data_IF_623546193558
#
_entry.id   IF_623546193558
#
_cell.length_a   1.000
_cell.length_b   1.000
_cell.length_c   1.000
_cell.angle_alpha   90.00
_cell.angle_beta   90.00
_cell.angle_gamma   90.00
#
_symmetry.space_group_name_H-M   'P 1'
#
loop_
_entity.id
_entity.type
_entity.pdbx_description
1 polymer ?
#
# COMPACT_ATOMS: atom_id res chain seq x y z
N UNK A 1 1.24 -2.32 -1.17
CA UNK A 1 2.08 -0.78 -0.70
C UNK A 1 2.69 -0.66 0.74
N UNK A 2 3.37 0.44 1.04
CA UNK A 2 3.68 1.08 1.77
C UNK A 2 3.87 2.16 2.04
N UNK A 3 3.35 3.13 3.30
CA UNK A 3 2.62 4.06 3.37
C UNK A 3 4.10 4.01 4.94
N UNK A 4 4.86 5.50 4.60
CA UNK A 4 6.15 6.02 5.37
C UNK A 4 5.21 7.49 5.78
N UNK A 5 4.71 7.59 7.15
CA UNK A 5 4.58 8.40 7.90
C UNK A 5 5.29 9.44 8.54
N UNK A 6 5.87 10.61 8.91
CA UNK A 6 7.12 11.20 9.87
C UNK A 6 6.36 11.40 11.24
N UNK A 7 5.00 11.31 11.50
CA UNK A 7 4.76 10.94 12.74
C UNK A 7 3.21 10.06 12.83
N UNK A 8 3.31 9.13 13.04
CA UNK A 8 2.57 7.80 13.04
C UNK A 8 1.93 7.83 14.28
N UNK A 9 1.99 8.65 15.26
CA UNK A 9 1.24 8.84 16.72
C UNK A 9 0.08 10.24 15.93
N UNK A 10 0.55 11.22 15.69
CA UNK A 10 -0.52 12.39 15.17
C UNK A 10 -1.37 11.55 14.07
N UNK A 11 -0.82 10.54 13.14
CA UNK A 11 -1.89 9.99 12.08
C UNK A 11 -2.68 9.30 13.05
N UNK A 12 -2.19 8.81 13.40
CA UNK A 12 -3.24 7.33 14.71
C UNK A 12 -4.52 8.29 15.51
N UNK A 13 -4.13 9.27 16.10
CA UNK A 13 -4.75 9.82 17.17
C UNK A 13 -5.73 10.57 15.86
N UNK A 14 -5.18 11.09 14.80
CA UNK A 14 -6.64 12.07 14.20
C UNK A 14 -7.56 11.41 13.29
N UNK A 15 -6.90 9.87 13.04
CA UNK A 15 -7.92 9.03 12.80
C UNK A 15 -8.74 8.21 13.88
N UNK A 16 -8.43 8.48 15.13
CA UNK A 16 -9.20 7.97 15.67
C UNK A 16 -10.32 8.96 16.30
N UNK A 17 -10.35 10.19 15.94
CA UNK A 17 -10.74 11.40 16.39
C UNK A 17 -11.96 11.56 14.99
N UNK A 18 -11.61 10.98 14.11
CA UNK A 18 -12.80 11.90 12.84
C UNK A 18 -13.43 10.52 12.90
N UNK A 19 -12.83 8.87 13.24
CA UNK A 19 -14.06 8.20 13.73
C UNK A 19 -15.11 8.49 14.82
N UNK A 20 -14.58 8.87 15.75
CA UNK A 20 -14.83 9.19 16.97
C UNK A 20 -16.51 10.35 16.43
N UNK A 21 -15.94 11.27 15.50
CA UNK A 21 -16.64 12.60 15.12
C UNK A 21 -17.84 11.56 14.27
N UNK A 22 -17.53 10.88 13.46
CA UNK A 22 -18.38 10.61 12.55
C UNK A 22 -19.08 9.55 12.84
N UNK A 23 -19.01 8.88 14.41
CA UNK A 23 -19.99 8.27 14.80
C UNK A 23 -20.97 9.25 16.21
N UNK A 24 -20.25 10.10 16.06
CA UNK A 24 -21.02 11.13 16.91
C UNK A 24 -22.25 12.15 15.70
N UNK A 25 -21.77 12.25 14.53
CA UNK A 25 -23.00 12.78 13.97
C UNK A 25 -24.37 12.17 13.37
N UNK A 26 -25.26 12.63 14.03
CA UNK A 26 -26.39 12.35 13.44
C UNK A 26 -26.88 11.53 12.15
N UNK A 27 -25.92 11.96 11.35
CA UNK A 27 -26.27 11.09 9.75
C UNK A 27 -25.79 10.36 9.43
N UNK A 28 -24.70 9.54 10.50
CA UNK A 28 -24.39 8.25 10.65
C UNK A 28 -25.03 7.37 11.42
N UNK A 29 -25.73 7.92 12.27
CA UNK A 29 -26.16 7.07 13.40
C UNK A 29 -27.02 6.01 13.17
N UNK A 30 -27.57 6.16 11.77
CA UNK A 30 -28.32 4.59 11.48
C UNK A 30 -27.69 4.14 9.96
N UNK A 31 -26.63 4.30 9.94
CA UNK A 31 -25.32 3.82 8.80
C UNK A 31 -25.27 2.05 9.72
N UNK A 32 -25.28 1.42 9.06
CA UNK A 32 -24.88 -0.19 9.29
C UNK A 32 -23.73 -0.40 9.77
N UNK A 33 -22.49 0.14 8.91
CA UNK A 33 -21.24 0.03 9.40
C UNK A 33 -20.90 0.45 10.17
N UNK A 34 -20.90 1.52 11.01
CA UNK A 34 -21.40 2.28 12.55
C UNK A 34 -21.97 2.04 13.39
N UNK A 35 -22.41 0.56 13.55
CA UNK A 35 -22.99 -0.23 14.38
C UNK A 35 -21.92 -0.81 15.25
N UNK A 36 -21.95 -0.70 16.82
CA UNK A 36 -20.51 -1.37 17.61
C UNK A 36 -21.10 -3.11 17.12
N UNK A 37 -22.19 -3.67 16.97
CA UNK A 37 -22.36 -4.42 16.71
C UNK A 37 -21.87 -5.49 15.44
N UNK A 38 -21.92 -4.95 14.65
CA UNK A 38 -21.97 -5.29 12.93
C UNK A 38 -21.27 -4.24 11.93
N UNK A 39 -20.41 -3.06 12.58
CA UNK A 39 -19.93 -2.08 11.79
C UNK A 39 -18.45 -2.82 11.86
N UNK A 40 -17.84 -2.54 10.48
CA UNK A 40 -16.47 -2.81 10.44
C UNK A 40 -15.58 -1.03 10.24
N UNK A 41 -16.36 -0.19 9.85
CA UNK A 41 -16.21 1.40 10.15
C UNK A 41 -16.47 1.79 11.45
N UNK A 42 -17.21 1.13 12.33
CA UNK A 42 -17.19 1.18 13.85
C UNK A 42 -15.95 0.73 14.37
N UNK A 43 -14.86 0.27 14.02
CA UNK A 43 -14.13 -0.66 14.61
C UNK A 43 -12.67 0.21 14.18
N UNK A 44 -12.61 0.14 12.79
CA UNK A 44 -11.86 0.69 12.20
C UNK A 44 -12.02 1.03 10.86
N UNK A 45 -11.54 1.91 9.95
CA UNK A 45 -11.70 2.87 8.60
C UNK A 45 -10.77 1.41 7.61
N UNK A 46 -12.07 0.61 6.65
CA UNK A 46 -11.63 0.04 5.89
C UNK A 46 -12.34 0.60 4.14
N UNK A 47 -11.24 0.82 3.56
CA UNK A 47 -11.87 1.59 2.54
C UNK A 47 -12.34 0.95 1.57
N UNK A 48 -12.80 0.34 0.96
CA UNK A 48 -13.68 -0.63 0.56
C UNK A 48 -15.23 -1.10 1.13
N UNK A 49 -15.21 -0.99 2.25
CA UNK A 49 -16.57 -1.20 2.98
C UNK A 49 -17.44 0.42 3.78
N UNK A 50 -16.57 1.45 3.77
CA UNK A 50 -16.31 2.34 4.15
C UNK A 50 -17.73 3.18 2.60
N UNK A 51 -18.51 4.06 3.28
CA UNK A 51 -19.25 4.87 2.72
C UNK A 51 -18.64 5.93 2.16
N UNK A 52 -18.94 6.65 0.83
CA UNK A 52 -18.56 7.57 0.09
C UNK A 52 -17.92 8.60 0.39
N UNK A 53 -18.70 9.24 1.55
CA UNK A 53 -18.73 10.32 2.61
C UNK A 53 -17.49 10.15 3.81
N UNK A 54 -17.51 8.67 4.11
CA UNK A 54 -16.70 8.56 4.83
C UNK A 54 -15.04 8.83 4.28
N UNK A 55 -15.30 8.05 3.34
CA UNK A 55 -13.53 7.78 2.36
C UNK A 55 -13.55 9.09 2.13
N UNK A 56 -14.33 10.31 1.40
CA UNK A 56 -13.61 11.53 1.76
C UNK A 56 -13.01 11.98 2.92
N UNK A 57 -13.79 11.73 3.91
CA UNK A 57 -12.97 12.73 4.73
C UNK A 57 -12.03 11.96 5.63
N UNK A 58 -11.77 10.61 5.63
CA UNK A 58 -10.46 10.09 5.51
C UNK A 58 -9.37 10.37 4.51
N UNK A 59 -9.79 10.71 3.27
CA UNK A 59 -8.91 11.14 1.88
C UNK A 59 -8.24 12.47 2.48
N UNK A 60 -9.64 13.27 3.06
CA UNK A 60 -9.13 14.92 3.42
C UNK A 60 -7.53 14.76 4.42
N UNK A 61 -8.17 13.69 5.43
CA UNK A 61 -7.17 14.00 6.85
C UNK A 61 -5.55 13.53 6.27
N UNK A 62 -5.40 12.01 5.26
CA UNK A 62 -4.41 11.87 4.64
C UNK A 62 -3.89 13.27 4.03
N UNK A 63 -4.33 14.16 3.17
CA UNK A 63 -3.44 14.96 2.57
C UNK A 63 -3.33 16.06 3.85
N UNK A 64 -3.36 16.30 4.28
CA UNK A 64 -3.08 17.15 6.10
C UNK A 64 -1.49 16.31 6.21
N UNK A 65 -1.18 15.26 6.69
CA UNK A 65 -0.31 14.26 6.87
C UNK A 65 0.90 14.33 6.17
N UNK A 66 2.05 14.57 6.89
CA UNK A 66 3.55 14.24 6.15
C UNK A 66 4.03 12.47 5.84
N UNK A 67 2.77 12.29 4.92
CA UNK A 67 3.11 10.80 4.82
C UNK A 67 3.62 10.69 2.89
N UNK A 68 4.07 9.68 2.61
CA UNK A 68 4.75 9.19 1.57
C UNK A 68 4.12 7.40 0.80
N UNK A 69 3.47 7.60 -0.05
CA UNK A 69 3.27 6.26 -0.89
C UNK A 69 3.96 5.30 -1.59
N UNK A 70 4.09 4.12 -1.42
CA UNK A 70 4.47 4.00 -2.56
C UNK A 70 3.50 1.96 -2.71
N UNK A 71 4.13 1.88 -3.66
CA UNK A 71 3.34 0.18 -4.06
C UNK A 71 4.25 -0.13 -5.43
N UNK A 72 3.90 -1.84 -5.35
CA UNK A 72 3.83 -2.51 -6.48
C UNK A 72 2.44 -2.85 -6.75
N UNK A 73 2.46 -3.04 -8.32
CA UNK A 73 1.29 -3.11 -9.29
C UNK A 73 1.74 -4.46 -9.71
N UNK A 74 0.76 -5.51 -9.53
CA UNK A 74 0.88 -6.70 -10.41
C UNK A 74 -0.07 -7.40 -11.37
N UNK A 75 -0.31 -7.40 -12.47
CA UNK A 75 -1.35 -7.77 -13.21
C UNK A 75 -1.33 -9.36 -12.92
N UNK A 76 -2.49 -10.09 -12.70
CA UNK A 76 -2.22 -11.57 -12.01
C UNK A 76 -2.40 -12.57 -13.55
N UNK A 77 -2.99 -11.96 -14.66
CA UNK A 77 -2.71 -12.29 -15.62
C UNK A 77 -1.62 -12.79 -16.02
N UNK A 78 -0.43 -12.08 -16.57
CA UNK A 78 0.88 -11.91 -16.12
C UNK A 78 1.43 -12.90 -15.05
N UNK A 79 1.29 -12.87 -14.09
CA UNK A 79 1.15 -13.89 -12.37
C UNK A 79 1.11 -15.24 -13.05
N UNK A 80 -0.12 -15.16 -13.71
CA UNK A 80 -0.22 -16.74 -13.99
C UNK A 80 0.28 -17.58 -15.04
N UNK A 81 0.45 -16.72 -16.26
CA UNK A 81 1.06 -16.70 -17.31
C UNK A 81 2.46 -17.24 -17.27
N UNK A 82 2.97 -16.35 -16.03
CA UNK A 82 4.36 -17.32 -16.22
C UNK A 82 4.57 -18.01 -15.21
N UNK A 83 3.55 -18.57 -14.07
CA UNK A 83 3.10 -19.83 -13.23
C UNK A 83 3.25 -21.15 -14.37
N UNK A 84 2.05 -20.83 -15.40
CA UNK A 84 1.79 -22.23 -16.75
C UNK A 84 3.12 -22.15 -17.09
N UNK A 85 3.71 -21.23 -17.58
CA UNK A 85 5.64 -21.13 -18.15
C UNK A 85 6.23 -21.68 -17.26
N UNK A 86 6.47 -21.56 -16.17
CA UNK A 86 7.63 -22.39 -15.37
C UNK A 86 7.07 -23.43 -14.68
N UNK A 87 5.99 -24.04 -14.60
CA UNK A 87 5.67 -25.55 -14.48
C UNK A 87 5.64 -26.31 -15.82
N UNK A 88 5.27 -25.74 -17.13
CA UNK A 88 5.56 -26.61 -18.18
C UNK A 88 7.39 -26.92 -18.34
N UNK A 89 7.99 -25.75 -17.79
CA UNK A 89 9.63 -26.08 -17.96
C UNK A 89 9.50 -27.40 -16.69
N UNK A 90 9.08 -27.10 -15.31
CA UNK A 90 9.23 -27.71 -14.31
C UNK A 90 7.98 -28.43 -14.07
N UNK A 91 7.60 -29.44 -14.23
CA UNK A 91 6.40 -30.06 -13.75
C UNK A 91 5.99 -29.88 -12.03
N UNK A 92 6.84 -30.31 -11.49
CA UNK A 92 7.11 -29.97 -9.82
C UNK A 92 6.92 -28.81 -9.28
N UNK A 93 7.10 -27.91 -10.15
CA UNK A 93 6.67 -26.20 -9.61
C UNK A 93 5.11 -26.21 -9.00
N UNK A 94 5.05 -25.29 -8.12
CA UNK A 94 3.48 -25.20 -7.89
C UNK A 94 3.93 -23.68 -7.05
N UNK A 95 2.28 -22.85 -7.50
CA UNK A 95 2.09 -21.37 -7.12
C UNK A 95 1.67 -21.32 -5.82
N UNK A 96 2.93 -20.69 -5.12
CA UNK A 96 2.52 -20.14 -4.01
C UNK A 96 2.45 -18.58 -3.58
N UNK A 97 1.15 -18.42 -3.49
CA UNK A 97 1.15 -16.75 -2.95
C UNK A 97 1.33 -16.39 -2.15
N UNK A 98 2.12 -17.08 -1.10
CA UNK A 98 2.87 -16.46 -0.18
C UNK A 98 4.62 -16.30 -1.18
N UNK A 99 4.92 -17.04 -1.67
CA UNK A 99 6.27 -16.50 -2.71
C UNK A 99 6.03 -15.48 -3.45
N UNK A 100 4.83 -15.05 -3.86
CA UNK A 100 4.82 -14.13 -4.54
C UNK A 100 4.45 -12.56 -3.83
N UNK A 101 4.03 -12.71 -2.52
CA UNK A 101 4.06 -11.78 -1.81
C UNK A 101 5.21 -11.23 -1.40
N UNK A 102 5.94 -12.29 -0.41
CA UNK A 102 7.42 -12.01 -0.14
C UNK A 102 8.34 -11.16 -1.46
N UNK A 103 8.21 -12.02 -2.27
CA UNK A 103 9.14 -11.09 -3.59
C UNK A 103 8.45 -9.65 -3.43
N UNK A 104 7.27 -9.35 -3.53
CA UNK A 104 6.82 -8.26 -3.76
C UNK A 104 7.36 -7.02 -2.99
N UNK A 105 7.42 -7.43 -1.47
CA UNK A 105 7.70 -7.09 -0.28
C UNK A 105 9.54 -6.55 -0.48
N UNK A 106 10.06 -7.52 -0.87
CA UNK A 106 11.37 -7.22 -0.80
C UNK A 106 11.93 -6.54 -1.88
N UNK A 107 11.06 -6.22 -3.12
CA UNK A 107 11.55 -5.77 -4.21
C UNK A 107 10.40 -4.28 -3.81
N UNK A 108 9.25 -4.01 -3.43
CA UNK A 108 9.01 -2.48 -2.67
C UNK A 108 10.40 -1.97 -1.72
N UNK A 109 10.75 -2.49 -0.88
CA UNK A 109 11.63 -2.44 0.12
C UNK A 109 13.25 -1.95 -0.13
N UNK A 110 13.36 -2.68 -1.27
CA UNK A 110 15.18 -2.80 -2.12
C UNK A 110 16.09 -1.72 -1.68
N UNK A 111 14.93 -0.64 -2.23
CA UNK A 111 15.67 0.84 -2.64
C UNK A 111 15.36 1.77 -1.93
N UNK A 112 14.91 1.32 -0.58
CA UNK A 112 14.66 2.21 0.27
C UNK A 112 15.45 2.17 1.78
N UNK A 113 15.64 0.43 2.51
CA UNK A 113 16.55 0.41 3.80
C UNK A 113 17.32 1.11 3.81
N UNK A 114 18.44 1.32 2.64
CA UNK A 114 19.62 2.03 2.88
C UNK A 114 19.75 3.52 3.01
N UNK A 115 18.87 4.14 3.33
CA UNK A 115 18.15 5.66 3.64
C UNK A 115 17.87 5.52 5.35
N UNK A 116 18.02 4.64 5.97
CA UNK A 116 17.86 4.86 7.34
C UNK A 116 18.90 3.92 8.91
N UNK A 117 19.07 4.40 9.46
CA UNK A 117 19.86 3.43 10.30
C UNK A 117 18.91 2.68 10.88
N UNK A 118 17.49 3.03 11.17
CA UNK A 118 17.34 2.19 11.78
C UNK A 118 15.38 2.57 10.87
N UNK A 119 14.99 1.07 10.94
CA UNK A 119 13.42 1.04 10.56
C UNK A 119 12.68 -0.11 11.18
N UNK A 120 11.12 0.56 11.86
CA UNK A 120 10.42 0.16 12.42
C UNK A 120 9.14 -0.14 11.20
N UNK A 121 8.78 -1.54 11.15
CA UNK A 121 7.68 -1.93 9.95
C UNK A 121 6.87 -2.88 10.24
N UNK A 122 5.51 -1.82 10.42
CA UNK A 122 4.15 -2.47 10.82
C UNK A 122 3.50 -3.46 9.49
N UNK A 123 3.08 -4.28 9.46
CA UNK A 123 2.26 -5.22 8.35
C UNK A 123 1.08 -5.55 9.28
N UNK A 124 -0.09 -5.53 8.01
CA UNK A 124 -0.94 -6.06 8.44
C UNK A 124 -0.94 -7.51 8.65
N UNK A 125 -1.45 -8.45 9.35
CA UNK A 125 -2.20 -9.38 10.32
C UNK A 125 -2.78 -10.27 8.65
N UNK A 126 -2.20 -11.50 8.25
CA UNK A 126 -3.35 -12.08 7.09
C UNK A 126 -3.51 -13.29 7.10
N UNK A 127 -4.49 -14.03 6.93
CA UNK A 127 -5.32 -14.82 7.59
C UNK A 127 -4.71 -15.21 9.25
N UNK A 128 -4.51 -16.61 9.83
CA UNK A 128 -4.20 -17.26 11.06
C UNK A 128 -2.56 -17.33 11.12
N UNK A 129 -1.99 -17.30 10.00
CA UNK A 129 -0.47 -18.11 10.22
C UNK A 129 0.71 -16.89 10.89
N UNK A 130 1.48 -17.02 11.65
CA UNK A 130 2.04 -15.77 11.78
C UNK A 130 3.29 -15.48 10.65
N UNK A 131 3.53 -14.76 9.97
CA UNK A 131 4.85 -14.56 8.95
C UNK A 131 5.69 -13.28 9.14
N UNK A 132 5.90 -13.15 10.40
CA UNK A 132 6.86 -11.94 10.81
C UNK A 132 8.12 -12.13 10.48
N UNK A 133 8.30 -13.75 10.77
CA UNK A 133 9.73 -14.74 10.42
C UNK A 133 9.70 -14.06 8.55
N UNK A 134 9.26 -14.86 7.85
CA UNK A 134 8.85 -14.82 6.03
C UNK A 134 8.92 -13.07 6.16
N UNK A 135 8.13 -12.22 6.32
CA UNK A 135 8.18 -10.55 5.89
C UNK A 135 9.56 -9.82 6.98
N UNK A 136 10.23 -10.62 7.66
CA UNK A 136 11.39 -9.89 8.00
C UNK A 136 12.74 -10.65 6.86
N UNK A 137 12.59 -11.90 6.92
CA UNK A 137 13.62 -12.34 5.55
C UNK A 137 13.64 -11.80 4.48
N UNK A 138 12.25 -11.15 3.86
CA UNK A 138 11.77 -10.60 2.56
C UNK A 138 12.53 -9.07 3.03
N UNK A 139 12.85 -8.34 3.95
CA UNK A 139 13.59 -7.20 4.37
C UNK A 139 14.87 -7.12 3.78
N UNK A 140 15.21 -8.90 5.16
CA UNK A 140 16.97 -8.47 4.84
C UNK A 140 17.48 -8.77 3.50
N UNK A 141 16.47 -9.89 2.74
CA UNK A 141 16.78 -9.80 1.33
C UNK A 141 17.22 -8.32 0.58
N UNK A 142 15.77 -8.09 0.64
CA UNK A 142 15.82 -6.46 0.13
C UNK A 142 17.04 -5.57 0.22
N UNK A 143 17.18 -5.60 1.49
CA UNK A 143 18.76 -4.74 2.26
C UNK A 143 19.83 -5.33 0.76
N UNK A 144 20.25 -6.88 1.37
CA UNK A 144 21.37 -7.45 0.41
C UNK A 144 21.05 -7.42 -0.70
N UNK A 145 20.25 -7.87 -1.43
CA UNK A 145 20.27 -7.47 -2.74
C UNK A 145 20.32 -6.07 -3.07
N UNK A 146 20.45 -5.17 -2.25
CA UNK A 146 20.52 -3.45 -2.84
C UNK A 146 22.13 -3.24 -2.89
N UNK A 147 22.69 -4.09 -1.08
CA UNK A 147 23.94 -3.67 -0.48
C UNK A 147 25.23 -4.73 -2.20
N UNK A 148 24.47 -5.63 -2.23
CA UNK A 148 25.68 -6.39 -3.49
C UNK A 148 25.67 -5.37 -4.77
N UNK A 149 24.18 -4.87 -4.93
CA UNK A 149 24.26 -4.26 -6.95
C UNK A 149 24.68 -3.19 -6.84
N UNK A 150 25.04 -2.25 -5.41
CA UNK A 150 25.23 -0.80 -5.39
C UNK A 150 26.81 -1.18 -4.96
N UNK A 151 27.87 -2.41 -4.34
CA UNK A 151 29.04 -2.33 -3.53
C UNK A 151 28.70 -1.74 -2.65
N UNK A 152 27.82 -1.96 -1.44
CA UNK A 152 27.78 -0.55 -0.26
C UNK A 152 27.41 -1.65 0.55
N UNK A 153 28.14 -0.84 1.61
CA UNK A 153 27.78 -1.39 2.85
C UNK A 153 25.91 -0.90 3.59
N UNK A 154 25.34 -1.72 4.21
CA UNK A 154 23.97 -1.40 4.86
C UNK A 154 23.81 -1.92 6.15
N UNK A 155 23.72 -1.05 7.00
CA UNK A 155 23.91 -1.61 8.52
C UNK A 155 22.61 -1.33 8.69
N UNK A 156 21.28 -1.12 7.99
CA UNK A 156 20.05 -0.95 8.38
C UNK A 156 19.26 -1.94 9.61
N UNK A 157 18.88 -1.43 11.00
CA UNK A 157 18.55 -2.22 11.81
C UNK A 157 16.64 -2.18 11.60
N UNK A 158 16.45 -3.38 11.15
CA UNK A 158 15.06 -3.66 11.31
C UNK A 158 14.57 -4.54 11.98
N UNK A 159 13.23 -3.63 12.79
CA UNK A 159 12.30 -4.23 13.54
C UNK A 159 11.16 -4.39 12.74
N UNK A 160 10.44 -5.59 12.86
CA UNK A 160 9.27 -5.80 11.97
C UNK A 160 7.91 -6.29 13.15
N UNK A 161 6.87 -6.07 13.46
CA UNK A 161 5.93 -6.21 13.80
C UNK A 161 4.46 -6.83 13.22
N UNK A 162 3.58 -7.62 14.08
CA UNK A 162 2.35 -7.86 13.17
C UNK A 162 1.45 -6.81 13.43
N UNK A 163 0.54 -6.38 13.26
CA UNK A 163 -0.65 -5.93 13.85
C UNK A 163 -1.94 -6.12 13.02
N UNK A 164 -3.29 -6.14 13.56
CA UNK A 164 -4.55 -5.59 13.12
C UNK A 164 -4.61 -4.27 12.97
N UNK A 165 -5.72 -3.90 11.76
CA UNK A 165 -6.16 -2.24 11.52
C UNK A 165 -6.16 -1.37 12.81
N UNK A 166 -7.28 -2.57 13.54
CA UNK A 166 -7.57 -2.08 14.68
C UNK A 166 -6.44 -1.45 15.78
N UNK A 167 -5.57 -1.50 15.79
CA UNK A 167 -4.33 -1.84 16.55
C UNK A 167 -3.23 -0.84 16.10
N UNK A 168 -3.29 -0.41 14.59
CA UNK A 168 -2.17 0.53 13.87
C UNK A 168 -3.03 1.19 12.96
N UNK A 169 -3.15 2.47 13.24
CA UNK A 169 -4.22 3.46 12.17
C UNK A 169 -3.21 3.42 10.91
N UNK A 170 -1.44 3.05 11.28
CA UNK A 170 -1.12 3.23 9.65
C UNK A 170 -1.82 2.35 8.59
N UNK A 171 -2.09 0.95 9.10
CA UNK A 171 -2.57 0.30 8.45
C UNK A 171 -4.12 0.32 7.62
N UNK A 172 -4.69 1.44 8.56
CA UNK A 172 -5.96 2.05 7.53
C UNK A 172 -5.68 2.70 6.99
N UNK A 173 -4.95 3.93 6.77
CA UNK A 173 -4.11 4.96 6.12
C UNK A 173 -3.56 4.30 4.66
N UNK A 174 -2.79 2.99 4.82
CA UNK A 174 -2.21 2.20 3.34
C UNK A 174 -3.25 1.65 2.77
N UNK A 175 -4.36 1.14 3.55
CA UNK A 175 -5.46 0.46 2.84
C UNK A 175 -6.52 1.59 1.87
N UNK A 176 -6.31 2.52 2.25
CA UNK A 176 -7.65 3.27 1.37
C UNK A 176 -6.49 4.24 0.41
N UNK A 177 -5.22 4.12 0.23
CA UNK A 177 -4.04 4.22 -0.81
C UNK A 177 -4.33 2.90 -1.52
N UNK A 178 -4.16 2.26 -1.23
CA UNK A 178 -3.86 1.09 -2.25
C UNK A 178 -5.61 0.82 -2.74
N UNK A 179 -6.55 1.07 -2.16
CA UNK A 179 -8.32 1.20 -3.09
C UNK A 179 -7.76 2.19 -3.60
N UNK A 180 -7.47 3.10 -3.50
CA UNK A 180 -7.35 4.28 -4.89
C UNK A 180 -7.12 4.06 -5.80
N UNK A 181 -5.36 3.27 -5.66
CA UNK A 181 -4.57 2.39 -6.89
C UNK A 181 -5.18 1.46 -7.24
N UNK A 182 -5.88 0.76 -6.77
CA UNK A 182 -6.74 -1.12 -7.13
C UNK A 182 -7.98 0.32 -8.15
N UNK A 183 -8.79 1.32 -7.90
CA UNK A 183 -9.95 1.68 -8.32
C UNK A 183 -8.80 1.95 -9.58
N UNK A 184 -8.21 2.63 -9.60
CA UNK A 184 -7.69 2.98 -11.09
C UNK A 184 -7.52 2.17 -11.52
N UNK A 185 -6.45 1.24 -11.60
CA UNK A 185 -6.56 -0.23 -12.64
C UNK A 185 -7.47 -1.15 -12.75
N UNK A 186 -8.24 -1.21 -11.68
CA UNK A 186 -9.16 -2.75 -11.67
C UNK A 186 -10.60 -1.89 -12.93
N UNK A 187 -11.10 -0.62 -11.99
CA UNK A 187 -12.47 0.41 -12.29
C UNK A 187 -12.21 1.74 -13.62
N UNK A 188 -10.51 1.50 -13.88
CA UNK A 188 -10.41 2.87 -14.78
C UNK A 188 -10.83 4.45 -14.01
N UNK A 189 -11.14 4.16 -12.62
CA UNK A 189 -11.69 5.01 -11.49
C UNK A 189 -10.40 5.78 -10.89
N UNK A 190 -9.98 7.37 -11.91
CA UNK A 190 -8.78 7.90 -11.24
C UNK A 190 -9.01 9.24 -9.75
N UNK A 191 -10.36 9.22 -10.07
CA UNK A 191 -10.42 10.65 -9.28
C UNK A 191 -9.70 10.66 -7.55
N UNK A 192 -9.62 9.53 -7.36
CA UNK A 192 -9.30 8.89 -5.43
C UNK A 192 -7.87 8.98 -5.83
N UNK A 193 -7.02 8.39 -6.94
CA UNK A 193 -5.64 8.45 -6.90
C UNK A 193 -5.31 9.91 -7.40
N UNK A 194 -5.93 10.36 -8.23
CA UNK A 194 -5.32 11.55 -8.08
C UNK A 194 -5.59 13.00 -6.99
N UNK A 195 -6.76 12.89 -6.10
CA UNK A 195 -7.04 13.21 -5.12
C UNK A 195 -5.46 13.51 -3.63
N UNK A 196 -5.04 12.21 -4.04
CA UNK A 196 -3.95 11.88 -2.99
C UNK A 196 -2.62 11.61 -3.82
N UNK A 197 -2.55 12.13 -5.10
CA UNK A 197 -1.13 11.98 -6.04
C UNK A 197 -0.50 12.82 -5.39
N UNK A 198 -0.83 13.52 -4.58
CA UNK A 198 0.87 14.48 -3.80
C UNK A 198 1.74 14.21 -2.80
N UNK A 199 0.86 13.02 -2.30
CA UNK A 199 1.31 11.79 -1.18
C UNK A 199 1.85 10.34 -1.98
N UNK A 200 1.62 10.27 -3.73
CA UNK A 200 2.60 9.08 -4.01
C UNK A 200 4.14 9.53 -3.95
N UNK A 201 4.79 8.84 -3.54
CA UNK A 201 6.23 8.83 -3.82
C UNK A 201 6.21 7.83 -5.52
N UNK A 202 6.03 6.67 -5.24
CA UNK A 202 6.64 6.17 -6.32
C UNK A 202 5.19 5.22 -6.51
N UNK A 203 4.77 4.39 -7.68
CA UNK A 203 4.45 3.03 -7.96
C UNK A 203 5.43 2.25 -9.31
N UNK A 204 5.68 1.37 -8.78
CA UNK A 204 5.88 0.50 -9.50
C UNK A 204 5.04 -0.71 -10.29
N UNK A 205 5.08 -0.07 -12.20
CA UNK A 205 3.83 -1.52 -12.27
C UNK A 205 4.88 -2.56 -13.36
N UNK A 206 4.79 -3.81 -12.18
CA UNK A 206 5.90 -4.33 -12.86
C UNK A 206 5.76 -5.05 -14.00
N UNK A 207 4.69 -5.22 -14.16
CA UNK A 207 4.14 -6.54 -15.44
C UNK A 207 3.87 -5.41 -16.83
N UNK A 208 3.74 -4.11 -16.55
CA UNK A 208 3.80 -3.34 -17.64
C UNK A 208 5.14 -3.23 -18.81
N UNK A 209 5.71 -3.94 -19.77
CA UNK A 209 6.69 -4.14 -19.73
C UNK A 209 6.62 -3.72 -21.11
N UNK A 210 6.05 -3.30 -21.92
CA UNK A 210 6.03 -2.50 -23.40
C UNK A 210 6.94 -2.20 -23.89
N UNK A 211 7.28 -1.20 -22.63
CA UNK A 211 8.60 0.15 -22.72
C UNK A 211 9.66 0.04 -22.37
N UNK A 212 9.94 -0.94 -21.09
CA UNK A 212 11.11 -1.18 -20.30
C UNK A 212 10.63 -2.87 -19.51
N UNK A 213 11.76 -3.85 -20.00
CA UNK A 213 11.75 -5.11 -19.52
C UNK A 213 11.69 -5.20 -17.59
N UNK A 214 11.68 -3.97 -17.00
CA UNK A 214 11.76 -4.23 -15.65
C UNK A 214 10.35 -3.63 -14.73
N UNK A 215 9.29 -3.66 -15.96
CA UNK A 215 8.27 -2.65 -15.71
C UNK A 215 8.44 -0.96 -16.03
N UNK A 216 7.23 -0.22 -15.69
CA UNK A 216 6.65 0.95 -15.92
C UNK A 216 7.02 1.53 -13.88
N UNK A 217 7.92 2.35 -13.78
CA UNK A 217 8.04 3.75 -12.42
C UNK A 217 7.37 4.41 -12.45
N UNK A 218 6.29 5.14 -11.86
CA UNK A 218 5.36 6.37 -11.63
C UNK A 218 5.78 6.88 -10.45
N UNK A 219 5.56 8.09 -10.94
CA UNK A 219 6.47 9.08 -9.56
C UNK A 219 5.72 10.79 -10.08
N UNK A 220 6.02 11.82 -9.13
CA UNK A 220 5.73 12.94 -9.14
C UNK A 220 6.09 13.74 -10.59
N UNK A 221 7.47 12.82 -11.17
CA UNK A 221 7.92 13.24 -12.32
C UNK A 221 7.73 12.29 -13.87
N UNK A 222 6.89 11.45 -13.58
CA UNK A 222 6.35 10.70 -13.94
C UNK A 222 4.91 10.12 -13.94
N UNK A 223 3.94 11.31 -13.63
CA UNK A 223 2.84 10.93 -13.35
C UNK A 223 1.80 9.43 -13.44
N UNK A 224 0.77 8.46 -13.31
CA UNK A 224 0.45 7.44 -13.35
C UNK A 224 -1.17 8.45 -14.11
N UNK A 225 -1.62 9.63 -13.44
CA UNK A 225 -2.46 10.10 -13.51
C UNK A 225 -2.79 11.54 -13.61
N UNK A 226 -3.69 12.47 -14.37
CA UNK A 226 -3.22 14.05 -14.56
C UNK A 226 -2.79 14.18 -15.33
N UNK A 227 -1.94 13.34 -16.26
CA UNK A 227 -1.47 14.20 -17.67
C UNK A 227 -2.60 14.49 -18.35
N UNK A 228 -3.92 13.85 -18.43
CA UNK A 228 -4.87 14.70 -19.50
C UNK A 228 -5.51 15.55 -18.62
N UNK A 229 -5.36 16.46 -17.75
CA UNK A 229 -6.29 17.16 -17.10
C UNK A 229 -5.55 18.67 -17.36
N UNK A 230 -3.69 18.79 -17.43
CA UNK A 230 -3.26 19.84 -17.67
C UNK A 230 -3.46 19.97 -19.16
N UNK A 231 -3.64 19.36 -20.23
CA UNK A 231 -4.39 19.80 -21.33
C UNK A 231 -5.75 20.02 -21.81
N UNK A 232 -6.51 20.39 -20.58
CA UNK A 232 -8.22 20.31 -20.41
C UNK A 232 -8.18 21.61 -19.73
N UNK A 233 -7.32 22.64 -19.12
CA UNK A 233 -7.41 23.83 -18.22
C UNK A 233 -6.40 24.37 -19.56
N UNK A 234 -6.21 24.57 -20.21
CA UNK A 234 -5.45 25.49 -21.53
C UNK A 234 -6.40 26.81 -22.27
N UNK A 235 -7.23 27.39 -21.45
CA UNK A 235 -7.57 28.55 -21.69
C UNK A 235 -6.91 29.63 -21.40
#
# INVERSE_FOLDING_TARGET
GLLEADDPAALSLDLEQLRADLKADPYFKNVPSFQPERGKTAVAFHAKDDLPEVRREVFKLLLRHAVKFYAEVRDMRAVLSYVRERNGRNGTYRYHPNELYDSSVARLFKNRLHQYESCRVCYAVRGSSDRTKSFADSLVLARDRFAKQWDKQVTTAIEVTAAQPVQQAGLQAVDYMLWALQRHYARQESRFLEMVWDKVSLIHAVDETDKAPYGVYYSKTKPLVGAALKNKVGI
#
